data_IF_456722671250
#
_entry.id   IF_456722671250
#
_cell.length_a   1.000
_cell.length_b   1.000
_cell.length_c   1.000
_cell.angle_alpha   90.00
_cell.angle_beta   90.00
_cell.angle_gamma   90.00
#
_symmetry.space_group_name_H-M   'P 1'
#
loop_
_entity.id
_entity.type
_entity.pdbx_description
1 polymer ?
#
# COMPACT_ATOMS: atom_id res chain seq x y z
N UNK A 1 -9.01 3.33 38.42
CA UNK A 1 -9.39 2.55 39.85
C UNK A 1 -8.92 0.99 38.92
N UNK A 2 -8.03 0.67 38.87
CA UNK A 2 -7.57 -0.04 38.28
C UNK A 2 -7.17 -1.44 39.09
N UNK A 3 -8.53 -2.70 38.63
CA UNK A 3 -8.63 -4.02 39.03
C UNK A 3 -7.20 -4.91 39.04
N UNK A 4 -6.41 -4.44 40.02
CA UNK A 4 -5.13 -5.55 40.14
C UNK A 4 -5.53 -6.55 40.50
N UNK A 5 -6.68 -7.28 41.04
CA UNK A 5 -7.20 -8.38 41.38
C UNK A 5 -7.41 -9.29 40.36
N UNK A 6 -7.28 -9.30 39.22
CA UNK A 6 -7.35 -10.56 38.09
C UNK A 6 -6.82 -11.01 37.52
N UNK A 7 -5.41 -10.92 38.44
CA UNK A 7 -4.54 -12.05 37.90
C UNK A 7 -3.88 -12.60 39.09
N UNK A 8 -4.18 -14.07 38.85
CA UNK A 8 -3.93 -14.70 40.00
C UNK A 8 -2.47 -14.95 40.68
N UNK A 9 -2.26 -14.65 42.09
CA UNK A 9 -1.22 -14.67 42.66
C UNK A 9 -0.42 -15.89 43.00
N UNK A 10 -1.14 -17.00 43.39
CA UNK A 10 -0.39 -18.05 43.75
C UNK A 10 -0.88 -19.39 42.68
N UNK A 11 -0.23 -20.36 42.87
CA UNK A 11 -0.02 -21.37 42.16
C UNK A 11 -1.57 -22.14 42.06
N UNK A 12 -2.40 -22.35 43.17
CA UNK A 12 -3.83 -22.53 43.73
C UNK A 12 -5.02 -21.62 42.99
N UNK A 13 -4.43 -20.17 42.89
CA UNK A 13 -5.46 -19.27 42.21
C UNK A 13 -5.12 -19.70 40.74
N UNK A 14 -3.65 -19.70 40.19
CA UNK A 14 -3.47 -20.16 39.08
C UNK A 14 -4.54 -21.46 38.69
N UNK A 15 -4.58 -22.25 39.04
CA UNK A 15 -5.22 -23.30 39.12
C UNK A 15 -6.66 -23.88 38.70
N UNK A 16 -7.00 -23.04 39.56
CA UNK A 16 -8.51 -22.56 39.57
C UNK A 16 -9.02 -21.38 38.38
N UNK A 17 -8.00 -20.39 38.56
CA UNK A 17 -8.55 -19.80 37.08
C UNK A 17 -8.30 -20.11 35.62
N UNK A 18 -7.46 -21.31 35.49
CA UNK A 18 -7.25 -22.01 34.18
C UNK A 18 -8.40 -23.16 34.09
N UNK A 19 -8.87 -23.75 35.48
CA UNK A 19 -10.04 -24.15 35.08
C UNK A 19 -11.17 -23.98 34.92
N UNK A 20 -11.44 -22.40 35.06
CA UNK A 20 -12.67 -21.65 34.68
C UNK A 20 -12.40 -21.60 33.18
N UNK A 21 -11.42 -21.63 32.30
CA UNK A 21 -11.18 -20.89 30.81
C UNK A 21 -12.08 -21.72 30.22
N UNK A 22 -12.87 -21.06 29.29
CA UNK A 22 -13.62 -21.60 28.44
C UNK A 22 -12.95 -21.57 27.03
N UNK A 23 -12.14 -22.67 26.38
CA UNK A 23 -12.05 -21.40 24.99
C UNK A 23 -13.17 -22.32 23.96
N UNK A 24 -13.41 -20.73 23.14
CA UNK A 24 -14.25 -21.17 22.15
C UNK A 24 -13.45 -22.28 21.23
N UNK A 25 -14.13 -22.85 20.70
CA UNK A 25 -13.27 -23.59 19.73
C UNK A 25 -13.00 -23.39 18.47
N UNK A 26 -11.96 -24.30 18.27
CA UNK A 26 -11.40 -23.45 16.85
C UNK A 26 -12.11 -23.16 16.04
N UNK A 27 -12.02 -22.20 15.24
CA UNK A 27 -13.07 -22.11 13.81
C UNK A 27 -12.42 -23.69 13.16
N UNK A 28 -13.83 -24.11 12.60
CA UNK A 28 -13.54 -25.71 11.78
C UNK A 28 -12.40 -25.20 10.91
N UNK A 29 -11.40 -25.92 10.56
CA UNK A 29 -10.82 -25.83 9.52
C UNK A 29 -11.08 -25.62 8.07
N UNK A 30 -11.61 -24.27 8.08
CA UNK A 30 -11.18 -23.82 6.71
C UNK A 30 -10.05 -24.16 6.04
N UNK A 31 -10.37 -24.70 5.09
CA UNK A 31 -9.49 -24.65 4.20
C UNK A 31 -8.18 -23.74 4.68
N UNK A 32 -7.03 -23.88 4.80
CA UNK A 32 -6.02 -23.25 5.48
C UNK A 32 -5.35 -22.42 3.90
N UNK A 33 -5.69 -23.27 2.91
CA UNK A 33 -5.14 -22.73 1.10
C UNK A 33 -6.13 -21.90 1.12
N UNK A 34 -7.61 -21.68 1.51
CA UNK A 34 -8.57 -20.53 1.09
C UNK A 34 -8.41 -19.46 2.18
N UNK A 35 -7.26 -19.71 2.79
CA UNK A 35 -7.09 -18.61 3.91
C UNK A 35 -5.92 -18.05 3.56
N UNK A 36 -4.65 -18.94 3.69
CA UNK A 36 -3.59 -18.41 2.71
C UNK A 36 -3.88 -17.08 1.46
N UNK A 37 -4.96 -17.96 0.17
CA UNK A 37 -5.33 -17.23 -0.57
C UNK A 37 -5.98 -16.07 -0.48
N UNK A 38 -6.48 -15.70 0.50
CA UNK A 38 -7.38 -14.39 1.03
C UNK A 38 -6.52 -13.55 1.34
N UNK A 39 -4.80 -13.94 1.51
CA UNK A 39 -4.01 -12.95 2.43
C UNK A 39 -3.72 -11.89 0.62
N UNK A 40 -3.28 -10.47 1.14
CA UNK A 40 -2.24 -9.91 0.10
C UNK A 40 -1.12 -10.78 0.04
N UNK A 41 -0.32 -10.71 -1.03
CA UNK A 41 0.47 -11.47 -2.01
C UNK A 41 1.58 -10.94 -1.08
N UNK A 42 2.67 -11.97 -0.83
CA UNK A 42 3.88 -11.57 0.10
C UNK A 42 4.66 -10.62 -0.50
N UNK A 43 4.98 -9.55 0.06
CA UNK A 43 5.27 -8.19 -0.43
C UNK A 43 5.41 -6.82 -0.57
N UNK A 44 3.38 -7.30 -0.67
CA UNK A 44 2.50 -6.29 -1.00
C UNK A 44 2.50 -5.58 0.11
N UNK A 45 3.20 -3.79 -0.09
CA UNK A 45 3.10 -2.93 0.91
C UNK A 45 2.04 -2.62 1.65
N UNK A 46 2.12 -2.00 2.96
CA UNK A 46 1.69 -1.50 4.27
C UNK A 46 0.77 -0.59 3.45
N UNK A 47 -0.38 -0.17 3.40
CA UNK A 47 -0.96 1.21 2.90
C UNK A 47 -1.86 1.82 4.07
N UNK A 48 -1.51 2.84 3.99
CA UNK A 48 -2.39 4.04 5.22
C UNK A 48 -3.18 4.47 4.46
N UNK A 49 -4.52 4.76 5.11
CA UNK A 49 -5.56 5.20 4.18
C UNK A 49 -5.05 6.78 4.87
N UNK A 50 -5.43 7.87 3.96
CA UNK A 50 -6.06 9.05 4.11
C UNK A 50 -7.01 10.02 3.80
N UNK A 51 -7.60 10.86 4.21
CA UNK A 51 -8.54 11.80 3.52
C UNK A 51 -7.88 12.79 3.04
N UNK A 52 -8.44 12.67 2.06
CA UNK A 52 -7.46 14.14 1.24
C UNK A 52 -8.85 15.11 0.52
N UNK A 53 -9.00 16.49 0.81
CA UNK A 53 -9.70 17.47 0.04
C UNK A 53 -8.88 17.88 -1.96
N UNK A 54 -9.88 17.91 -2.44
CA UNK A 54 -9.36 18.29 -3.59
C UNK A 54 -10.14 19.11 -4.11
N UNK A 55 -10.12 20.37 -5.27
CA UNK A 55 -10.90 20.85 -5.94
C UNK A 55 -11.68 20.08 -6.73
N UNK A 56 -12.91 19.93 -7.13
CA UNK A 56 -13.78 19.23 -8.36
C UNK A 56 -13.34 18.61 -9.13
N UNK A 57 -12.64 19.98 -10.03
CA UNK A 57 -11.78 20.14 -11.05
C UNK A 57 -10.63 19.35 -11.07
N UNK A 58 -9.80 19.01 -10.21
CA UNK A 58 -8.59 18.18 -10.32
C UNK A 58 -9.48 16.45 -9.75
N UNK A 59 -10.52 16.42 -9.07
CA UNK A 59 -10.71 15.32 -8.83
C UNK A 59 -11.35 14.78 -10.01
N UNK A 60 -12.13 15.55 -11.11
CA UNK A 60 -12.33 14.99 -12.23
C UNK A 60 -10.77 15.13 -13.23
N UNK A 61 -10.67 15.79 -12.93
CA UNK A 61 -9.11 15.63 -14.31
C UNK A 61 -8.09 14.05 -14.19
N UNK A 62 -8.21 14.04 -12.83
CA UNK A 62 -7.55 12.54 -12.12
C UNK A 62 -8.75 11.64 -12.42
N UNK A 63 -9.88 11.74 -11.99
CA UNK A 63 -10.27 10.36 -12.58
C UNK A 63 -10.56 10.14 -14.26
N UNK A 64 -10.68 11.30 -15.27
CA UNK A 64 -10.26 11.15 -16.41
C UNK A 64 -8.88 10.53 -16.91
N UNK A 65 -8.09 10.85 -16.46
CA UNK A 65 -6.20 10.68 -16.57
C UNK A 65 -6.29 8.59 -15.85
N UNK A 66 -6.63 8.94 -14.93
CA UNK A 66 -6.53 7.15 -14.40
C UNK A 66 -7.43 6.41 -15.27
N UNK A 67 -8.66 6.82 -15.84
CA UNK A 67 -9.29 5.83 -16.77
C UNK A 67 -8.61 6.03 -18.55
N UNK A 68 -8.25 6.91 -18.47
CA UNK A 68 -6.98 6.75 -19.79
C UNK A 68 -6.24 6.20 -19.90
N UNK A 69 -5.26 5.94 -18.76
CA UNK A 69 -4.69 5.07 -18.13
C UNK A 69 -4.79 3.69 -17.80
N UNK A 70 -6.43 3.21 -18.22
CA UNK A 70 -6.78 2.38 -17.44
C UNK A 70 -6.45 1.59 -15.96
N UNK A 71 -6.04 2.60 -14.84
CA UNK A 71 -6.03 1.97 -13.88
C UNK A 71 -7.32 2.49 -12.73
N UNK A 72 -6.97 1.76 -11.23
CA UNK A 72 -7.92 2.68 -9.82
C UNK A 72 -7.29 4.43 -10.34
N UNK A 73 -8.41 5.16 -9.83
CA UNK A 73 -7.96 6.37 -9.27
C UNK A 73 -6.81 6.41 -8.28
N UNK A 74 -7.04 5.95 -7.16
CA UNK A 74 -6.50 5.79 -6.27
C UNK A 74 -4.76 5.16 -6.35
N UNK A 75 -4.49 4.81 -7.49
CA UNK A 75 -3.49 4.14 -8.11
C UNK A 75 -2.88 4.79 -9.09
N UNK A 76 -3.65 5.53 -9.59
CA UNK A 76 -2.86 6.44 -10.57
C UNK A 76 -2.52 8.17 -9.26
N UNK A 77 -3.29 8.62 -8.36
CA UNK A 77 -2.78 9.64 -7.86
C UNK A 77 -1.63 9.05 -7.17
N UNK A 78 -1.15 7.40 -6.24
CA UNK A 78 -0.02 7.60 -5.61
C UNK A 78 1.00 7.50 -7.01
N UNK A 79 0.12 6.95 -8.05
CA UNK A 79 2.15 6.87 -8.95
C UNK A 79 2.33 8.31 -9.47
N UNK A 80 1.34 9.24 -9.70
CA UNK A 80 1.66 10.89 -9.41
C UNK A 80 2.41 12.01 -8.75
N UNK A 81 1.69 11.01 -7.16
CA UNK A 81 2.88 11.61 -6.61
C UNK A 81 4.52 11.01 -6.50
N UNK A 82 3.95 9.46 -6.33
CA UNK A 82 5.47 8.92 -6.10
C UNK A 82 6.92 9.63 -7.23
N UNK A 83 6.04 9.84 -8.56
CA UNK A 83 6.65 10.57 -9.68
C UNK A 83 7.35 11.94 -9.14
N UNK A 84 6.14 12.86 -8.83
CA UNK A 84 6.86 13.64 -8.30
C UNK A 84 7.89 14.19 -7.13
N UNK A 85 7.82 13.47 -6.17
CA UNK A 85 8.75 13.35 -4.95
C UNK A 85 10.19 12.30 -5.71
N UNK A 86 10.10 11.42 -6.59
CA UNK A 86 11.28 11.06 -7.18
C UNK A 86 12.02 12.33 -8.45
N UNK A 87 11.02 13.02 -8.24
CA UNK A 87 11.50 14.38 -9.56
C UNK A 87 12.59 15.06 -8.66
N UNK A 88 11.71 15.79 -7.42
CA UNK A 88 12.65 16.47 -5.98
C UNK A 88 13.75 15.61 -5.55
N UNK A 89 13.86 14.48 -6.04
CA UNK A 89 15.24 14.04 -4.78
C UNK A 89 16.18 13.46 -5.67
N UNK A 90 16.12 13.69 -6.48
CA UNK A 90 17.41 13.11 -7.57
C UNK A 90 17.82 15.09 -8.08
N UNK A 91 17.65 15.78 -7.94
CA UNK A 91 18.15 17.59 -8.37
C UNK A 91 18.07 17.14 -9.74
N UNK A 92 17.17 15.88 -10.64
CA UNK A 92 16.82 16.28 -11.54
C UNK A 92 16.11 17.50 -12.12
N UNK A 93 16.24 18.55 -12.49
CA UNK A 93 15.38 19.59 -13.27
C UNK A 93 14.54 19.23 -13.74
N UNK A 94 13.01 18.93 -14.13
CA UNK A 94 12.86 18.30 -14.73
C UNK A 94 12.65 19.00 -16.08
N UNK A 95 13.11 18.36 -17.46
CA UNK A 95 13.10 19.14 -18.59
C UNK A 95 12.16 19.18 -19.39
N UNK A 96 11.93 20.65 -19.99
CA UNK A 96 10.62 20.64 -20.54
C UNK A 96 10.59 19.03 -22.16
N UNK A 97 9.81 19.08 -22.17
CA UNK A 97 8.95 17.51 -23.49
C UNK A 97 9.65 18.08 -24.93
N UNK A 98 9.69 19.14 -24.88
CA UNK A 98 10.00 19.72 -26.38
C UNK A 98 11.60 19.96 -26.26
N UNK A 99 12.14 20.04 -25.07
CA UNK A 99 13.66 20.00 -24.36
C UNK A 99 14.70 18.21 -25.17
N UNK A 100 12.87 17.60 -23.81
CA UNK A 100 13.49 16.23 -24.10
C UNK A 100 13.54 15.54 -25.78
N UNK A 101 12.69 16.04 -26.33
CA UNK A 101 12.04 15.89 -27.96
C UNK A 101 13.56 15.95 -28.65
N UNK A 102 14.05 17.29 -28.56
CA UNK A 102 15.30 18.00 -29.07
C UNK A 102 16.66 17.05 -29.06
N UNK A 103 16.91 16.73 -27.77
CA UNK A 103 17.50 15.40 -27.13
C UNK A 103 17.99 14.64 -27.67
N UNK A 104 16.74 13.81 -28.06
CA UNK A 104 16.38 12.58 -28.17
C UNK A 104 16.54 12.97 -30.28
N UNK A 105 16.15 13.68 -30.65
CA UNK A 105 16.57 13.52 -32.39
C UNK A 105 18.16 14.15 -32.06
N UNK A 106 18.95 14.24 -30.96
CA UNK A 106 20.18 14.43 -31.19
C UNK A 106 21.12 13.39 -31.42
N UNK A 107 20.41 12.05 -30.69
CA UNK A 107 21.18 10.71 -30.91
C UNK A 107 20.92 10.42 -31.96
N UNK A 108 22.15 9.99 -32.55
CA UNK A 108 22.41 9.00 -33.53
C UNK A 108 21.98 7.85 -33.50
N UNK A 109 21.33 6.87 -34.82
CA UNK A 109 20.71 5.71 -34.32
C UNK A 109 22.14 4.73 -34.39
N UNK A 110 22.12 4.33 -32.83
CA UNK A 110 23.39 2.74 -32.86
C UNK A 110 23.08 1.88 -33.89
N UNK A 111 24.06 2.05 -34.57
CA UNK A 111 23.95 0.76 -35.50
C UNK A 111 24.36 -0.53 -35.03
N UNK A 112 22.87 -1.10 -35.05
CA UNK A 112 22.96 -2.75 -34.93
C UNK A 112 24.08 -3.40 -36.17
N UNK A 113 25.27 -3.65 -35.12
CA UNK A 113 25.99 -4.64 -35.83
C UNK A 113 25.21 -5.69 -35.37
N UNK A 114 25.04 -6.51 -36.71
CA UNK A 114 25.16 -7.76 -37.24
C UNK A 114 26.22 -9.02 -36.98
#
# INVERSE_FOLDING_TARGET
>A
MSHDDAVPQTPEQLAAFMEGLTFEPPPPARDEQALLDSLPPTGSSVMVVRSLRLPIELDQAVASAAQAAEVPKTAWIRQAIEMALAVQADDDQPISRAEALRALTLLRPARHVA
#
